data_IF_149369128272
#
_entry.id   IF_149369128272
#
_cell.length_a   1.000
_cell.length_b   1.000
_cell.length_c   1.000
_cell.angle_alpha   90.00
_cell.angle_beta   90.00
_cell.angle_gamma   90.00
#
_symmetry.space_group_name_H-M   'P 1'
#
loop_
_entity.id
_entity.type
_entity.pdbx_description
1 polymer ?
#
# COMPACT_ATOMS: atom_id res chain seq x y z
N UNK A 1 -6.41 -3.55 0.04
CA UNK A 1 -6.34 -3.14 -1.07
C UNK A 1 -4.75 -3.07 -1.42
N UNK A 2 -4.01 -4.13 -2.35
CA UNK A 2 -2.72 -3.71 -2.61
C UNK A 2 -2.66 -2.88 -3.74
N UNK A 3 -1.90 -1.82 -4.08
CA UNK A 3 -1.66 -0.96 -5.15
C UNK A 3 -0.43 -1.04 -5.95
N UNK A 4 -0.67 -0.75 -7.08
CA UNK A 4 0.53 -0.46 -7.67
C UNK A 4 0.95 0.37 -8.42
N UNK A 5 1.87 0.78 -9.44
CA UNK A 5 2.57 1.60 -10.57
C UNK A 5 1.16 1.83 -11.20
N UNK A 6 -0.09 0.51 -12.14
CA UNK A 6 -0.77 0.83 -12.96
C UNK A 6 -2.27 2.15 -12.59
N UNK A 7 -2.19 2.00 -10.95
CA UNK A 7 -3.00 2.82 -10.22
C UNK A 7 -2.80 4.24 -10.63
N UNK A 8 -1.51 4.77 -10.76
CA UNK A 8 -0.54 5.75 -10.74
C UNK A 8 -0.90 6.43 -12.36
N UNK A 9 -0.55 5.57 -13.15
CA UNK A 9 -0.98 5.48 -14.75
C UNK A 9 -1.83 5.44 -15.20
N UNK A 10 -3.02 4.90 -14.67
CA UNK A 10 -4.28 4.99 -15.13
C UNK A 10 -4.98 6.50 -14.19
N UNK A 11 -4.30 7.33 -13.65
CA UNK A 11 -4.68 8.47 -13.25
C UNK A 11 -6.25 7.95 -12.07
N UNK A 12 -6.05 6.73 -11.38
CA UNK A 12 -7.28 6.67 -10.43
C UNK A 12 -6.74 6.96 -9.21
N UNK A 13 -5.67 7.78 -8.71
CA UNK A 13 -5.81 7.78 -7.21
C UNK A 13 -6.70 8.45 -6.24
N UNK A 14 -7.18 9.29 -7.21
CA UNK A 14 -8.74 9.61 -6.53
C UNK A 14 -9.66 8.59 -6.24
N UNK A 15 -10.04 7.52 -7.17
CA UNK A 15 -11.14 6.60 -7.29
C UNK A 15 -10.53 5.25 -6.21
N UNK A 16 -8.89 5.01 -6.21
CA UNK A 16 -8.38 4.36 -5.25
C UNK A 16 -8.90 5.15 -3.68
N UNK A 17 -8.32 6.19 -3.39
CA UNK A 17 -8.91 6.57 -2.33
C UNK A 17 -10.24 6.76 -1.60
N UNK A 18 -11.02 7.16 -2.86
CA UNK A 18 -13.10 7.11 -2.51
C UNK A 18 -13.44 5.63 -2.23
N UNK A 19 -13.18 4.76 -3.33
CA UNK A 19 -13.23 3.49 -2.69
C UNK A 19 -12.75 2.64 -1.52
N UNK A 20 -11.54 3.23 -1.01
CA UNK A 20 -10.98 2.59 -0.11
C UNK A 20 -11.88 2.93 1.36
N UNK A 21 -11.94 4.40 1.31
CA UNK A 21 -13.07 5.14 2.42
C UNK A 21 -14.45 4.33 2.29
N UNK A 22 -14.81 4.75 1.20
CA UNK A 22 -16.18 3.85 1.31
C UNK A 22 -16.18 2.10 2.05
N UNK A 23 -14.96 1.39 1.36
CA UNK A 23 -14.81 0.45 2.38
C UNK A 23 -14.93 0.53 3.83
N UNK A 24 -13.57 0.95 3.63
CA UNK A 24 -12.62 1.23 5.05
C UNK A 24 -11.62 0.17 5.62
N UNK A 25 -10.76 -0.73 4.71
CA UNK A 25 -9.70 -1.23 4.72
C UNK A 25 -8.39 -0.93 4.67
N UNK A 26 -7.38 -1.76 5.27
CA UNK A 26 -6.44 -1.12 4.86
C UNK A 26 -5.79 -0.84 3.54
N UNK A 27 -4.89 0.03 3.18
CA UNK A 27 -4.16 -0.04 1.74
C UNK A 27 -2.86 -0.15 1.90
N UNK A 28 -2.13 -0.51 1.52
CA UNK A 28 -0.83 -0.85 0.83
C UNK A 28 -0.25 -0.48 -0.77
N UNK A 29 1.06 -0.38 -0.56
CA UNK A 29 1.35 -0.12 -2.22
C UNK A 29 2.88 -0.86 -2.46
N UNK A 30 2.82 -1.33 -3.68
CA UNK A 30 4.12 -1.04 -4.12
C UNK A 30 5.19 -0.02 -3.94
N UNK A 31 6.76 -0.37 -4.50
CA UNK A 31 7.19 0.89 -4.48
C UNK A 31 6.46 1.64 -5.71
N UNK A 32 6.80 1.09 -6.77
CA UNK A 32 5.73 1.76 -7.92
C UNK A 32 4.73 2.59 -7.55
N UNK A 33 3.58 1.68 -7.00
CA UNK A 33 2.84 2.33 -6.33
C UNK A 33 2.15 3.51 -4.79
N UNK A 34 3.97 3.92 -4.69
CA UNK A 34 3.65 5.34 -3.72
C UNK A 34 3.62 6.27 -4.28
N UNK A 35 2.39 6.76 -3.42
CA UNK A 35 1.76 8.22 -4.03
C UNK A 35 0.04 7.61 -4.32
N UNK A 36 0.27 6.47 -4.76
CA UNK A 36 -0.86 6.16 -5.52
C UNK A 36 -2.13 6.55 -4.51
N UNK A 37 -2.18 6.34 -3.34
CA UNK A 37 -3.12 6.17 -1.64
C UNK A 37 -2.09 7.62 -0.77
N UNK A 38 -2.64 8.64 -0.20
CA UNK A 38 -2.25 9.25 0.59
C UNK A 38 -1.45 8.46 1.74
N UNK A 39 -0.20 9.14 2.18
CA UNK A 39 0.73 8.04 2.77
C UNK A 39 0.43 8.65 4.47
N UNK A 40 0.20 9.44 4.63
CA UNK A 40 -0.77 10.26 5.90
C UNK A 40 -1.90 10.18 6.37
N UNK A 41 -2.71 8.77 5.55
CA UNK A 41 -3.74 8.68 5.84
C UNK A 41 -4.01 7.27 6.85
N UNK A 42 -4.94 7.10 7.80
CA UNK A 42 -4.83 6.08 8.72
C UNK A 42 -4.93 4.54 7.96
N UNK A 43 -5.52 4.97 7.14
CA UNK A 43 -5.79 3.43 6.54
C UNK A 43 -4.72 2.66 5.60
N UNK A 44 -3.65 3.94 5.69
CA UNK A 44 -2.12 3.91 4.92
C UNK A 44 -1.29 2.63 5.54
N UNK A 45 -0.98 1.22 5.53
CA UNK A 45 -0.58 0.46 6.21
C UNK A 45 1.39 0.49 5.28
N UNK A 46 1.77 1.66 4.77
CA UNK A 46 3.07 1.52 4.12
C UNK A 46 3.11 0.69 3.07
N UNK A 47 4.33 0.37 2.65
CA UNK A 47 5.24 -0.33 1.45
C UNK A 47 5.26 -1.56 1.86
N UNK A 48 4.23 -2.37 1.63
CA UNK A 48 4.18 -4.08 1.06
C UNK A 48 5.71 -4.16 0.64
N UNK A 49 6.53 -5.55 1.43
CA UNK A 49 7.13 -6.32 0.51
C UNK A 49 8.78 -6.52 1.47
N UNK A 50 9.90 -6.60 0.94
CA UNK A 50 11.07 -7.46 1.76
C UNK A 50 11.89 -5.63 2.12
N UNK A 51 11.15 -4.61 1.60
CA UNK A 51 11.60 -3.25 2.53
C UNK A 51 10.48 -2.59 2.87
N UNK A 52 9.11 -3.09 2.90
CA UNK A 52 8.46 -2.93 3.70
C UNK A 52 7.89 -2.79 4.76
N UNK A 53 7.13 -1.84 5.47
CA UNK A 53 6.32 -1.68 7.19
C UNK A 53 6.01 -3.49 7.90
N UNK A 54 6.17 -3.78 9.35
CA UNK A 54 5.75 -4.98 9.07
C UNK A 54 4.39 -5.16 8.71
N UNK A 55 3.34 -3.73 9.62
CA UNK A 55 1.80 -4.12 9.79
C UNK A 55 1.36 -4.25 7.92
N UNK A 56 2.03 -3.54 6.76
CA UNK A 56 1.77 -3.96 5.74
C UNK A 56 1.87 -5.33 5.37
N UNK A 57 3.73 -6.23 5.78
CA UNK A 57 4.20 -7.51 5.33
C UNK A 57 2.76 -8.44 6.44
N UNK A 58 2.21 -8.41 7.13
CA UNK A 58 1.22 -8.99 7.87
C UNK A 58 -0.31 -8.60 7.65
N UNK A 59 -0.55 -7.41 7.22
CA UNK A 59 -1.62 -7.15 6.49
C UNK A 59 -2.02 -8.45 5.71
N UNK A 60 -1.08 -8.57 4.62
CA UNK A 60 -0.89 -9.18 3.33
C UNK A 60 -0.89 -10.22 3.43
N UNK A 61 -0.08 -11.06 4.48
CA UNK A 61 -0.13 -12.27 5.38
C UNK A 61 -1.63 -12.76 5.78
N UNK A 62 -1.97 -12.30 6.98
CA UNK A 62 -3.56 -12.61 7.26
C UNK A 62 -4.19 -12.75 6.28
N UNK A 63 -4.91 -11.96 5.62
CA UNK A 63 -5.58 -11.15 4.73
C UNK A 63 -6.77 -12.27 3.99
N UNK A 64 -8.32 -12.24 3.87
CA UNK A 64 -9.01 -12.84 3.68
C UNK A 64 -9.54 -12.56 2.29
N UNK A 65 -9.17 -11.54 1.73
CA UNK A 65 -9.26 -10.92 0.54
C UNK A 65 -8.38 -10.13 0.25
N UNK A 66 -7.42 -10.30 -0.96
CA UNK A 66 -6.50 -9.60 -1.61
C UNK A 66 -7.21 -8.60 -2.33
N UNK A 67 -7.62 -7.21 -2.84
CA UNK A 67 -7.75 -6.62 -3.79
C UNK A 67 -6.45 -5.64 -4.19
N UNK A 68 -5.81 -6.35 -5.69
CA UNK A 68 -5.07 -5.86 -6.09
C UNK A 68 -5.35 -4.96 -7.54
N UNK A 69 -4.60 -3.76 -7.47
CA UNK A 69 -5.25 -2.51 -8.49
C UNK A 69 -3.94 -2.33 -9.28
N UNK A 70 -3.73 -2.73 -10.10
CA UNK A 70 -2.31 -2.31 -10.86
C UNK A 70 -1.04 -2.58 -10.83
N UNK A 71 -0.80 -4.06 -9.96
CA UNK A 71 0.16 -4.62 -9.46
C UNK A 71 0.50 -5.98 -9.69
N UNK A 72 1.66 -6.37 -10.20
CA UNK A 72 1.93 -7.65 -10.99
C UNK A 72 2.42 -8.88 -10.34
N UNK A 73 2.26 -8.31 -8.58
CA UNK A 73 2.63 -9.57 -7.74
C UNK A 73 4.17 -9.87 -8.09
N UNK A 74 5.25 -8.79 -7.76
CA UNK A 74 6.25 -9.16 -8.18
C UNK A 74 6.91 -9.89 -7.27
N UNK A 75 8.39 -10.34 -7.65
CA UNK A 75 9.14 -11.34 -6.22
C UNK A 75 9.53 -10.68 -5.55
N UNK A 76 9.95 -9.16 -5.60
CA UNK A 76 10.24 -8.95 -4.37
C UNK A 76 8.89 -8.17 -3.20
N UNK A 77 7.64 -8.64 -3.60
CA UNK A 77 6.34 -8.51 -2.66
C UNK A 77 6.08 -9.88 -2.39
N UNK A 78 6.33 -11.12 -3.42
CA UNK A 78 5.80 -12.19 -2.86
C UNK A 78 6.79 -13.22 -2.54
N UNK A 79 8.17 -13.05 -2.46
CA UNK A 79 9.13 -13.48 -2.39
C UNK A 79 8.69 -15.01 -2.23
N UNK A 80 8.17 -16.19 -2.28
CA UNK A 80 7.98 -17.41 -2.03
C UNK A 80 6.27 -17.56 -2.34
N UNK A 81 6.28 -17.04 -3.60
CA UNK A 81 4.60 -17.66 -4.70
C UNK A 81 3.75 -18.93 -3.59
N UNK A 82 4.61 -19.82 -3.79
CA UNK A 82 3.83 -20.91 -3.27
C UNK A 82 3.56 -20.85 -2.03
N UNK A 83 3.84 -19.70 -1.19
CA UNK A 83 3.39 -19.64 0.50
C UNK A 83 2.49 -18.24 0.48
N UNK A 84 2.54 -17.14 -0.48
CA UNK A 84 1.84 -16.13 -0.62
C UNK A 84 0.36 -15.85 -0.41
N UNK A 85 -0.05 -15.27 0.60
CA UNK A 85 -1.39 -14.90 0.18
C UNK A 85 -2.86 -16.40 0.35
N UNK A 86 -1.91 -17.74 1.07
CA UNK A 86 -3.04 -19.13 0.78
C UNK A 86 -4.00 -18.94 1.13
N UNK A 87 -4.58 -17.91 1.92
CA UNK A 87 -5.88 -18.23 2.77
C UNK A 87 -6.70 -16.93 1.64
N UNK A 88 -6.28 -15.88 1.30
CA UNK A 88 -6.67 -14.92 0.77
C UNK A 88 -7.48 -15.40 -0.62
N UNK A 89 -8.65 -14.95 -0.77
CA UNK A 89 -9.25 -14.97 -2.38
C UNK A 89 -8.69 -13.80 -3.36
N UNK A 90 -8.24 -13.56 -4.00
CA UNK A 90 -7.38 -12.64 -5.16
C UNK A 90 -8.28 -12.18 -6.35
N UNK A 91 -8.35 -10.63 -5.79
CA UNK A 91 -9.08 -10.30 -7.09
C UNK A 91 -7.77 -9.09 -8.08
N UNK A 92 -7.88 -9.12 -9.00
CA UNK A 92 -6.83 -8.40 -9.76
C UNK A 92 -7.42 -7.87 -10.71
N UNK A 93 -6.97 -6.24 -10.99
CA UNK A 93 -7.36 -5.41 -12.06
C UNK A 93 -6.24 -5.15 -12.20
N UNK A 94 -6.15 -5.31 -14.18
CA UNK A 94 -4.86 -4.80 -14.50
C UNK A 94 -5.50 -4.54 -16.23
N UNK A 95 -4.72 -3.43 -16.33
CA UNK A 95 -4.61 -3.48 -17.95
C UNK A 95 -4.03 -3.84 -18.99
N UNK A 96 -3.05 -4.53 -18.67
CA UNK A 96 -2.05 -5.58 -19.09
C UNK A 96 -2.60 -7.35 -18.50
N UNK A 97 -3.43 -7.97 -19.94
CA UNK A 97 -3.75 -9.39 -19.17
C UNK A 97 -2.59 -10.68 -19.30
N UNK A 98 -1.15 -9.99 -19.97
CA UNK A 98 -0.36 -10.83 -19.45
C UNK A 98 0.22 -10.69 -18.28
N UNK A 99 0.02 -9.66 -17.43
CA UNK A 99 0.83 -9.60 -15.73
C UNK A 99 -0.70 -10.34 -15.05
N UNK A 100 -1.78 -10.73 -15.17
CA UNK A 100 -2.58 -11.52 -14.69
C UNK A 100 -2.42 -12.84 -14.85
N UNK A 101 -2.49 -13.60 -13.53
CA UNK A 101 -2.29 -14.94 -13.14
C UNK A 101 -0.25 -15.31 -13.18
N UNK A 102 0.31 -14.85 -13.69
CA UNK A 102 1.68 -14.70 -13.82
C UNK A 102 2.30 -15.59 -13.20
N UNK A 103 2.15 -14.59 -11.28
CA UNK A 103 3.30 -15.21 -10.59
C UNK A 103 2.08 -16.07 -9.74
N UNK A 104 1.41 -15.46 -9.54
CA UNK A 104 0.24 -15.56 -8.03
C UNK A 104 -0.53 -15.57 -9.12
N UNK A 105 -1.43 -16.61 -8.89
CA UNK A 105 -3.19 -17.73 -9.58
C UNK A 105 -4.09 -16.33 -8.81
N UNK A 106 -5.23 -15.95 -9.08
CA UNK A 106 -6.26 -15.39 -8.68
C UNK A 106 -7.11 -15.73 -9.12
N UNK A 107 -8.37 -15.85 -8.26
CA UNK A 107 -9.29 -15.79 -7.76
C UNK A 107 -11.07 -15.04 -9.44
N UNK A 108 -10.21 -13.90 -9.51
CA UNK A 108 -11.11 -12.90 -9.78
C UNK A 108 -10.16 -12.35 -11.01
N UNK A 109 -10.28 -12.18 -12.24
CA UNK A 109 -9.56 -11.31 -13.11
C UNK A 109 -10.23 -10.10 -13.80
N UNK A 110 -10.00 -8.98 -13.79
CA UNK A 110 -10.66 -8.28 -14.26
C UNK A 110 -10.02 -7.08 -15.31
N UNK A 111 -9.85 -7.87 -16.03
CA UNK A 111 -8.91 -6.60 -17.51
C UNK A 111 -9.72 -5.35 -17.68
N UNK A 112 -9.16 -4.29 -17.71
CA UNK A 112 -9.24 -2.91 -17.74
C UNK A 112 -8.60 -1.81 -16.95
N UNK A 113 -9.03 -0.81 -17.62
CA UNK A 113 -8.04 0.57 -16.87
C UNK A 113 -8.49 0.91 -15.54
N UNK A 114 -7.58 0.78 -14.71
CA UNK A 114 -7.63 0.66 -13.29
C UNK A 114 -9.15 1.73 -12.48
N UNK A 115 -9.31 3.32 -13.59
CA UNK A 115 -10.20 4.06 -12.89
C UNK A 115 -11.55 3.61 -13.38
N UNK A 116 -11.52 3.39 -14.77
CA UNK A 116 -12.57 3.20 -15.23
C UNK A 116 -13.54 1.97 -14.13
N UNK A 117 -12.45 1.05 -13.85
CA UNK A 117 -13.27 -0.24 -12.67
C UNK A 117 -13.11 0.19 -11.85
N UNK A 118 -12.28 1.03 -10.64
CA UNK A 118 -12.54 1.44 -9.42
C UNK A 118 -14.10 2.37 -9.28
N UNK A 119 -14.36 3.42 -10.52
CA UNK A 119 -15.49 4.02 -10.81
C UNK A 119 -16.98 3.26 -10.79
N UNK A 120 -17.17 1.99 -11.56
CA UNK A 120 -18.39 1.53 -11.44
C UNK A 120 -18.44 0.54 -9.90
N UNK A 121 -16.93 0.40 -9.60
CA UNK A 121 -17.02 -0.40 -8.04
C UNK A 121 -17.30 0.25 -6.88
N UNK A 122 -17.45 2.04 -7.49
CA UNK A 122 -18.00 2.61 -5.87
C UNK A 122 -19.19 2.96 -6.09
N UNK A 123 -19.99 3.11 -7.54
CA UNK A 123 -21.15 2.87 -7.73
C UNK A 123 -21.55 2.02 -6.90
N UNK A 124 -21.25 0.72 -7.41
CA UNK A 124 -21.83 -1.00 -6.43
C UNK A 124 -21.88 -0.72 -5.30
N UNK A 125 -20.51 -0.02 -4.75
CA UNK A 125 -20.70 -0.17 -3.44
C UNK A 125 -21.29 0.75 -2.97
N UNK A 126 -21.46 2.04 -3.31
CA UNK A 126 -22.56 3.20 -2.16
C UNK A 126 -24.56 2.57 -2.77
N UNK A 127 -24.43 1.83 -3.82
CA UNK A 127 -25.50 1.09 -3.84
C UNK A 127 -26.24 -0.26 -2.83
N UNK A 128 -24.93 -0.31 -2.46
CA UNK A 128 -25.27 -1.93 -1.53
C UNK A 128 -25.54 -1.72 -0.41
N UNK A 129 -25.56 -0.41 0.28
CA UNK A 129 -25.53 0.10 1.74
C UNK A 129 -24.46 -1.07 2.72
N UNK A 130 -22.83 -1.01 2.24
CA UNK A 130 -21.82 -1.83 2.67
C UNK A 130 -21.54 -1.08 4.20
N UNK A 131 -21.47 -2.02 4.99
CA UNK A 131 -21.51 -1.56 6.17
C UNK A 131 -19.60 -1.80 6.85
N UNK A 132 -18.77 -1.03 7.31
CA UNK A 132 -17.40 -0.88 7.50
C UNK A 132 -17.23 -1.59 8.97
N UNK A 133 -18.39 -1.40 9.82
CA UNK A 133 -18.07 -2.11 10.93
C UNK A 133 -17.78 -3.52 10.91
N UNK A 134 -17.39 -4.12 9.71
CA UNK A 134 -17.31 -5.76 9.90
C UNK A 134 -15.57 -5.86 9.73
N UNK A 135 -15.00 -4.45 9.58
CA UNK A 135 -13.30 -4.47 10.21
C UNK A 135 -12.98 -4.07 10.90
N UNK A 136 -13.82 -4.08 12.20
CA UNK A 136 -13.50 -3.23 13.68
C UNK A 136 -12.00 -4.22 14.08
N UNK A 137 -12.23 -5.44 14.05
CA UNK A 137 -11.23 -6.22 14.91
C UNK A 137 -10.30 -6.37 13.70
N UNK A 138 -10.12 -6.57 12.49
CA UNK A 138 -9.19 -6.72 11.65
C UNK A 138 -8.52 -5.23 12.10
N UNK A 139 -9.35 -4.05 12.36
CA UNK A 139 -8.34 -2.71 12.36
C UNK A 139 -7.49 -2.90 14.12
N UNK A 140 -8.67 -3.75 14.80
CA UNK A 140 -7.52 -3.48 16.24
C UNK A 140 -6.11 -4.55 15.80
N UNK A 141 -6.28 -5.64 15.12
CA UNK A 141 -4.80 -6.59 14.78
C UNK A 141 -3.66 -5.60 14.41
N UNK A 142 -4.48 -4.39 12.97
CA UNK A 142 -2.97 -3.72 12.30
C UNK A 142 -2.85 -2.70 13.35
N UNK A 143 -3.71 -1.64 14.57
CA UNK A 143 -3.02 -0.84 15.26
C UNK A 143 -2.42 -1.84 16.25
N UNK A 144 -1.96 -2.99 16.62
CA UNK A 144 -1.87 -3.85 17.61
C UNK A 144 -0.01 -3.95 16.77
N UNK A 145 -0.13 -4.15 15.60
CA UNK A 145 1.42 -4.76 14.68
C UNK A 145 1.81 -3.38 14.55
N UNK A 146 1.08 -2.21 14.84
CA UNK A 146 1.55 -0.71 14.41
C UNK A 146 2.27 -0.36 15.56
N UNK A 147 1.50 -0.65 16.67
CA UNK A 147 2.26 -0.38 17.74
C UNK A 147 3.56 -1.27 18.42
N UNK A 148 3.21 -2.23 18.21
CA UNK A 148 4.43 -3.09 18.29
C UNK A 148 5.60 -3.14 17.47
N UNK A 149 5.83 -2.93 16.24
CA UNK A 149 6.51 -2.86 15.35
C UNK A 149 6.82 -1.99 14.55
N UNK A 150 5.42 -0.87 14.50
CA UNK A 150 5.69 0.13 13.12
C UNK A 150 6.94 0.65 13.22
N UNK A 151 6.79 1.88 12.38
CA UNK A 151 8.14 2.62 11.69
C UNK A 151 7.95 3.93 13.04
N UNK A 152 9.45 4.21 13.57
CA UNK A 152 9.16 5.36 14.25
C UNK A 152 9.00 6.16 13.43
N UNK A 153 7.94 7.47 13.22
CA UNK A 153 7.59 8.32 12.19
C UNK A 153 8.18 9.79 13.03
N UNK A 154 8.80 10.02 14.39
CA UNK A 154 8.96 10.82 15.35
C UNK A 154 10.79 11.06 15.20
N UNK A 155 10.85 11.00 13.63
CA UNK A 155 12.64 10.78 13.92
C UNK A 155 13.31 12.08 14.14
N UNK A 156 12.58 13.16 14.03
CA UNK A 156 13.00 14.71 13.73
C UNK A 156 13.70 15.21 15.44
N UNK A 157 12.44 14.14 16.02
CA UNK A 157 12.62 14.44 17.87
C UNK A 157 13.53 13.55 18.42
N UNK A 158 14.25 12.61 17.40
CA UNK A 158 15.42 11.94 18.09
C UNK A 158 16.68 12.21 18.55
N UNK A 159 16.53 12.11 19.77
CA UNK A 159 18.10 12.26 20.41
C UNK A 159 19.04 11.34 20.18
N UNK A 160 20.00 11.66 19.56
CA UNK A 160 21.11 10.07 19.57
C UNK A 160 22.39 10.81 20.40
N UNK A 161 22.82 9.88 20.92
CA UNK A 161 24.22 10.27 21.92
C UNK A 161 25.57 10.57 21.10
N UNK A 162 25.36 10.45 19.98
CA UNK A 162 26.60 10.59 18.68
C UNK A 162 26.42 12.13 18.04
N UNK A 163 25.81 12.55 18.27
CA UNK A 163 24.99 13.41 17.52
C UNK A 163 25.15 13.64 15.92
N UNK A 164 24.70 12.63 15.52
CA UNK A 164 24.50 11.98 14.19
C UNK A 164 23.31 12.00 13.59
N UNK A 165 23.54 13.06 12.28
CA UNK A 165 21.94 12.89 11.58
C UNK A 165 21.96 11.34 10.74
N UNK A 166 20.32 11.15 11.34
CA UNK A 166 20.15 9.72 10.91
C UNK A 166 19.76 10.31 9.25
N UNK A 167 19.58 9.51 8.28
CA UNK A 167 18.94 9.49 6.90
C UNK A 167 17.51 9.95 7.49
N UNK A 168 16.69 9.15 8.38
CA UNK A 168 15.36 9.30 8.12
C UNK A 168 15.24 10.66 8.82
N UNK A 169 16.03 11.04 9.57
CA UNK A 169 15.63 12.72 9.54
C UNK A 169 15.62 13.72 8.61
N UNK A 170 16.73 13.48 7.74
CA UNK A 170 16.62 14.01 6.26
C UNK A 170 15.74 13.65 5.45
N UNK A 171 14.77 12.53 5.64
CA UNK A 171 14.01 12.48 4.60
C UNK A 171 12.70 13.24 5.55
N UNK A 172 12.53 13.17 6.63
CA UNK A 172 11.80 13.86 7.61
C UNK A 172 11.54 15.33 7.05
N UNK A 173 12.64 15.90 7.37
CA UNK A 173 12.91 17.05 7.31
C UNK A 173 12.42 17.18 5.68
N UNK A 174 12.79 16.81 4.48
CA UNK A 174 12.68 17.34 3.08
C UNK A 174 10.72 16.98 3.05
N UNK A 175 10.83 16.16 3.84
CA UNK A 175 8.64 16.44 4.21
C UNK A 175 7.91 17.16 4.47
N UNK A 176 8.52 17.62 5.55
CA UNK A 176 8.19 18.75 6.38
C UNK A 176 8.16 20.76 5.73
N UNK A 177 9.64 20.41 4.48
CA UNK A 177 10.09 21.86 3.73
C UNK A 177 9.00 21.26 2.70
N UNK A 178 8.50 20.37 2.01
CA UNK A 178 7.85 20.07 1.08
C UNK A 178 6.14 20.04 1.10
N UNK A 179 5.95 19.93 2.47
CA UNK A 179 4.62 19.49 3.02
C UNK A 179 4.09 18.12 2.04
N UNK A 180 4.75 17.63 1.74
CA UNK A 180 4.72 16.09 0.62
C UNK A 180 4.28 16.85 -0.99
N UNK A 181 4.18 17.98 -1.06
CA UNK A 181 4.16 18.75 -2.33
C UNK A 181 5.42 18.74 -3.09
N UNK A 182 5.80 17.19 -3.70
CA UNK A 182 7.27 16.91 -4.71
C UNK A 182 6.87 15.87 -5.26
N UNK A 183 7.39 15.67 -6.38
CA UNK A 183 7.84 14.55 -7.11
C UNK A 183 8.96 14.15 -6.23
N UNK A 184 9.37 13.04 -6.07
CA UNK A 184 10.65 12.31 -5.02
C UNK A 184 11.17 11.25 -6.30
N UNK A 185 12.53 11.49 -6.36
CA UNK A 185 13.27 10.68 -7.23
C UNK A 185 14.15 10.53 -6.63
N UNK A 186 14.76 8.92 -6.62
CA UNK A 186 15.89 8.37 -6.03
C UNK A 186 16.51 7.06 -7.15
N UNK A 187 17.76 7.71 -6.68
CA UNK A 187 18.61 5.93 -7.06
C UNK A 187 18.79 5.06 -5.97
N UNK A 188 19.00 4.24 -6.73
CA UNK A 188 18.82 2.20 -5.81
C UNK A 188 20.39 2.45 -4.50
N UNK A 189 19.78 1.72 -3.70
CA UNK A 189 20.24 2.05 -2.18
C UNK A 189 19.66 2.25 -0.97
N UNK A 190 20.05 2.44 0.12
CA UNK A 190 19.37 2.85 1.26
C UNK A 190 18.66 3.42 1.33
N UNK A 191 18.79 5.19 1.09
CA UNK A 191 18.32 5.93 0.93
C UNK A 191 16.93 6.02 0.08
N UNK A 192 17.06 4.71 -0.77
CA UNK A 192 15.48 4.64 -1.56
C UNK A 192 14.31 4.15 -0.81
N UNK A 193 15.50 2.99 0.63
CA UNK A 193 14.35 2.42 1.33
C UNK A 193 14.08 3.28 2.23
N UNK A 194 14.56 4.42 2.91
CA UNK A 194 14.36 5.45 3.83
C UNK A 194 13.49 6.45 3.32
N UNK A 195 13.27 5.95 1.86
CA UNK A 195 12.42 7.89 0.86
C UNK A 195 11.09 6.87 1.14
N UNK A 196 11.30 5.86 0.62
CA UNK A 196 9.67 5.05 0.62
C UNK A 196 9.07 4.23 1.94
N UNK A 197 9.88 4.75 3.14
CA UNK A 197 9.43 4.28 4.62
C UNK A 197 9.13 5.89 5.56
N UNK A 198 9.81 6.94 5.04
CA UNK A 198 9.68 7.68 5.99
C UNK A 198 9.01 9.43 5.23
N UNK A 199 9.25 9.51 3.62
CA UNK A 199 8.79 10.77 3.21
C UNK A 199 6.88 10.94 3.47
#
# INVERSE_FOLDING_TARGET
IYSGGGTIQADASKELTEFSKLIGCPVTNTLMGLGAFPGNDNQFVGMLGMHGTYEANMVMSEADLIFNVGARFDDRITNNPSKFGLAAKKIHIDSDPSSIDKIIGVDLAIEGDAKLVMQQLIEQVKASGFDQAIYKDWWSKVEAWRKAHGLNHDMLNLKNEQDIILPQQVIQSLYQTTKGDAYVTSDVGQHQMFAAQYY
#
